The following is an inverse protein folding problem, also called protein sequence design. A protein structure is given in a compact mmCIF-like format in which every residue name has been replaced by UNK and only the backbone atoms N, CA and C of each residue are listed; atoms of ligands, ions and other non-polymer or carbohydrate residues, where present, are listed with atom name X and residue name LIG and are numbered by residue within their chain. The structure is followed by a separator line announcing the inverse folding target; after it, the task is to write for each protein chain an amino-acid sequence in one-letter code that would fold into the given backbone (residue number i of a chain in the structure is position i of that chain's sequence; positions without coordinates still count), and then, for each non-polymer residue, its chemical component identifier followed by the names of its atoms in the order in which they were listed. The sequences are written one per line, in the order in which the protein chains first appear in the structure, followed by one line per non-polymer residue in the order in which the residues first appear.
data_IF_993270856889
#
_entry.id   IF_993270856889
#
_cell.length_a   1.000
_cell.length_b   1.000
_cell.length_c   1.000
_cell.angle_alpha   90.00
_cell.angle_beta   90.00
_cell.angle_gamma   90.00
#
_symmetry.space_group_name_H-M   'P 1'
#
loop_
_entity.id
_entity.type
_entity.pdbx_description
1 polymer ?
#
# COMPACT_ATOMS: atom_id res chain seq x y z
N UNK A 1 3.14 -10.99 -32.67
CA UNK A 1 3.18 -9.98 -32.30
C UNK A 1 2.90 -9.05 -31.57
N UNK A 2 2.07 -8.24 -31.82
CA UNK A 2 1.02 -6.93 -31.38
C UNK A 2 0.50 -7.94 -30.36
N UNK A 3 -0.52 -8.67 -30.87
CA UNK A 3 -1.27 -9.54 -30.04
C UNK A 3 -0.88 -10.45 -29.01
N UNK A 4 -0.01 -11.08 -29.05
CA UNK A 4 0.81 -11.70 -28.04
C UNK A 4 0.88 -10.64 -27.26
N UNK A 5 1.81 -9.46 -27.10
CA UNK A 5 2.52 -8.38 -25.88
C UNK A 5 0.69 -8.26 -25.62
N UNK A 6 -0.05 -7.86 -26.09
CA UNK A 6 -0.81 -7.84 -25.53
C UNK A 6 -2.27 -8.40 -24.58
N UNK A 7 -2.19 -9.77 -25.24
CA UNK A 7 -2.69 -11.25 -23.94
C UNK A 7 -1.62 -10.96 -22.80
N UNK A 8 -0.02 -11.10 -23.22
CA UNK A 8 0.47 -10.75 -21.57
C UNK A 8 0.34 -9.83 -20.80
N UNK A 9 -0.21 -8.80 -21.12
CA UNK A 9 -0.01 -7.75 -20.20
C UNK A 9 -1.05 -8.02 -19.57
N UNK A 10 -2.55 -8.44 -20.60
CA UNK A 10 -3.43 -8.76 -20.11
C UNK A 10 -3.71 -9.59 -18.37
N UNK A 11 -3.02 -10.72 -19.39
CA UNK A 11 -2.57 -11.71 -18.15
C UNK A 11 -1.80 -11.31 -16.81
N UNK A 12 -0.68 -10.85 -16.74
CA UNK A 12 0.12 -9.65 -16.36
C UNK A 12 -0.58 -8.57 -15.23
N UNK A 13 -1.46 -8.02 -15.90
CA UNK A 13 -2.55 -6.92 -15.37
C UNK A 13 -3.57 -7.87 -14.24
N UNK A 14 -4.06 -8.98 -14.80
CA UNK A 14 -5.16 -9.98 -14.23
C UNK A 14 -4.35 -10.36 -12.76
N UNK A 15 -3.20 -11.16 -13.09
CA UNK A 15 -2.82 -11.72 -12.27
C UNK A 15 -2.76 -11.00 -11.42
N UNK A 16 -2.08 -9.82 -11.33
CA UNK A 16 -1.52 -9.02 -10.41
C UNK A 16 -3.05 -7.95 -9.39
N UNK A 17 -4.36 -7.91 -10.32
CA UNK A 17 -5.23 -7.21 -9.31
C UNK A 17 -5.66 -8.55 -8.64
N UNK A 18 -6.09 -9.88 -9.25
CA UNK A 18 -6.31 -10.95 -8.41
C UNK A 18 -5.77 -11.04 -7.26
N UNK A 19 -4.36 -11.01 -6.96
CA UNK A 19 -3.33 -11.05 -5.70
C UNK A 19 -3.96 -9.72 -5.11
N UNK A 20 -3.52 -8.45 -5.51
CA UNK A 20 -4.08 -7.28 -4.83
C UNK A 20 -5.31 -7.44 -3.94
N UNK A 21 -6.25 -7.65 -4.49
CA UNK A 21 -7.63 -8.05 -4.57
C UNK A 21 -7.70 -9.14 -3.27
N UNK A 22 -7.08 -10.39 -3.42
CA UNK A 22 -7.31 -11.43 -2.46
C UNK A 22 -6.44 -11.32 -1.04
N UNK A 23 -5.75 -10.25 -1.06
CA UNK A 23 -4.49 -9.71 -0.17
C UNK A 23 -5.55 -8.93 0.66
N UNK A 24 -5.86 -7.98 0.01
CA UNK A 24 -6.58 -6.61 0.44
C UNK A 24 -8.28 -7.26 1.05
N UNK A 25 -8.54 -8.42 0.68
CA UNK A 25 -10.02 -9.20 1.17
C UNK A 25 -9.28 -9.97 2.28
N UNK A 26 -8.57 -10.51 2.85
CA UNK A 26 -7.94 -11.19 3.73
C UNK A 26 -7.49 -10.19 5.06
N UNK A 27 -7.05 -9.02 4.75
CA UNK A 27 -6.89 -8.10 5.55
C UNK A 27 -8.09 -7.31 5.64
N UNK A 28 -9.02 -7.04 5.25
CA UNK A 28 -10.91 -6.72 5.23
C UNK A 28 -11.34 -7.35 6.06
N UNK A 29 -10.97 -8.89 5.95
CA UNK A 29 -11.98 -10.01 6.84
C UNK A 29 -10.68 -9.54 8.15
N UNK A 30 -9.99 -10.39 8.09
CA UNK A 30 -9.23 -10.08 9.59
C UNK A 30 -9.77 -9.28 10.32
N UNK A 31 -9.80 -7.46 9.56
CA UNK A 31 -9.49 -6.28 10.42
C UNK A 31 -11.68 -6.36 10.80
N UNK A 32 -12.64 -7.10 9.42
CA UNK A 32 -13.61 -6.99 10.35
C UNK A 32 -13.77 -8.25 11.42
N UNK A 33 -13.40 -9.14 11.49
CA UNK A 33 -13.25 -10.26 12.65
C UNK A 33 -12.68 -9.70 13.97
N UNK A 34 -11.56 -8.60 13.60
CA UNK A 34 -10.93 -8.12 14.88
C UNK A 34 -11.98 -7.08 15.84
N UNK A 35 -12.23 -6.19 14.90
CA UNK A 35 -12.84 -5.08 15.51
C UNK A 35 -14.49 -5.59 15.88
N UNK A 36 -15.02 -6.47 15.31
CA UNK A 36 -16.18 -7.33 16.03
C UNK A 36 -15.84 -7.99 17.17
N UNK A 37 -14.80 -8.81 17.36
CA UNK A 37 -14.10 -9.03 18.76
C UNK A 37 -13.75 -8.05 19.62
N UNK A 38 -13.63 -6.48 19.42
CA UNK A 38 -13.26 -5.31 19.84
C UNK A 38 -15.00 -4.89 20.71
N UNK A 39 -15.64 -5.87 19.87
CA UNK A 39 -17.42 -4.68 20.00
C UNK A 39 -17.57 -3.95 19.37
N UNK A 40 -17.06 -3.15 18.51
CA UNK A 40 -17.46 -2.61 17.14
C UNK A 40 -18.47 -3.46 16.63
N UNK A 41 -19.37 -2.39 16.50
CA UNK A 41 -20.58 -3.35 16.34
C UNK A 41 -21.13 -3.73 14.65
N UNK A 42 -20.16 -2.46 13.99
CA UNK A 42 -20.18 -3.30 12.12
C UNK A 42 -19.07 -4.15 11.80
N UNK A 43 -19.07 -5.25 11.45
CA UNK A 43 -17.75 -5.75 11.41
C UNK A 43 -17.53 -5.40 9.68
N UNK A 44 -18.67 -5.60 9.16
CA UNK A 44 -18.68 -5.25 7.28
C UNK A 44 -18.25 -3.91 6.82
N UNK A 45 -18.36 -3.29 7.85
CA UNK A 45 -18.26 -1.53 7.76
C UNK A 45 -16.81 -1.22 7.76
N UNK A 46 -16.45 -2.05 8.73
CA UNK A 46 -15.05 -2.10 9.57
C UNK A 46 -13.85 -2.62 8.30
N UNK A 47 -14.26 -3.89 8.19
CA UNK A 47 -13.89 -4.75 6.95
C UNK A 47 -13.82 -4.16 6.17
N UNK A 48 -14.68 -3.86 5.26
CA UNK A 48 -14.57 -3.00 3.90
C UNK A 48 -13.68 -1.83 3.73
N UNK A 49 -13.90 -0.99 4.65
CA UNK A 49 -13.21 0.14 5.06
C UNK A 49 -11.75 0.02 4.74
N UNK A 50 -10.81 -1.52 5.71
CA UNK A 50 -9.86 -1.58 5.99
C UNK A 50 -9.70 -2.25 4.55
N UNK A 51 -10.43 -3.18 3.48
CA UNK A 51 -10.37 -3.31 2.30
C UNK A 51 -9.76 -2.18 1.38
N UNK A 52 -10.81 -1.01 1.17
CA UNK A 52 -10.52 -0.33 0.56
C UNK A 52 -9.10 0.47 0.71
N UNK A 53 -9.23 0.69 2.03
CA UNK A 53 -7.86 1.72 2.40
C UNK A 53 -6.63 0.98 2.10
N UNK A 54 -6.29 -0.63 1.77
CA UNK A 54 -5.48 -1.41 1.97
C UNK A 54 -5.07 -1.33 0.22
N UNK A 55 -6.48 -0.54 -0.80
CA UNK A 55 -5.26 -0.37 -1.72
C UNK A 55 -4.58 0.78 -2.24
N UNK A 56 -4.13 1.36 -1.39
CA UNK A 56 -3.12 2.61 -0.98
C UNK A 56 -2.30 2.30 -0.14
N UNK A 57 -0.83 1.83 -1.03
CA UNK A 57 0.08 1.29 0.09
C UNK A 57 0.73 2.16 1.12
N UNK A 58 1.16 2.14 2.05
CA UNK A 58 1.25 3.03 3.62
C UNK A 58 0.52 4.25 3.78
N UNK A 59 -0.02 4.91 3.28
CA UNK A 59 -1.11 5.91 3.02
C UNK A 59 -2.38 5.38 4.13
N UNK A 60 -2.78 4.29 3.27
CA UNK A 60 -4.55 3.65 3.36
C UNK A 60 -4.20 3.43 5.08
N UNK A 61 -3.52 2.28 5.28
CA UNK A 61 -2.87 1.93 6.70
C UNK A 61 -2.53 2.94 7.55
N UNK A 62 -2.14 3.93 7.55
CA UNK A 62 -1.88 4.95 8.15
C UNK A 62 -3.20 5.76 8.63
N UNK A 63 -4.00 5.75 6.85
CA UNK A 63 -5.17 6.40 7.28
C UNK A 63 -6.34 5.77 8.37
N UNK A 64 -6.41 4.52 7.93
CA UNK A 64 -6.83 3.62 9.04
C UNK A 64 -6.65 3.75 10.25
N UNK A 65 -5.43 3.71 10.90
CA UNK A 65 -5.11 3.75 11.69
C UNK A 65 -5.86 5.30 12.81
N UNK A 66 -5.72 6.09 11.95
CA UNK A 66 -6.19 7.15 12.47
C UNK A 66 -7.54 7.44 12.61
N UNK A 67 -8.72 6.66 11.73
CA UNK A 67 -9.96 6.39 11.89
C UNK A 67 -10.53 5.57 12.95
N UNK A 68 -9.74 4.19 13.38
CA UNK A 68 -9.44 3.24 14.35
C UNK A 68 -9.57 4.04 15.76
N UNK A 69 -8.32 4.70 15.91
CA UNK A 69 -8.45 5.44 17.07
C UNK A 69 -9.00 6.81 17.62
N UNK A 70 -9.81 7.45 16.43
CA UNK A 70 -10.71 8.03 17.05
C UNK A 70 -12.27 7.48 17.15
N UNK A 71 -12.21 6.62 16.47
CA UNK A 71 -13.65 5.44 16.36
C UNK A 71 -13.51 4.60 17.93
N UNK A 72 -12.45 4.51 18.47
CA UNK A 72 -12.00 3.81 19.85
C UNK A 72 -12.16 4.61 20.51
N UNK A 73 -11.72 5.51 20.48
CA UNK A 73 -11.99 6.73 21.88
C UNK A 73 -13.33 7.71 21.73
N UNK A 74 -14.36 6.73 21.01
CA UNK A 74 -15.34 7.58 20.73
C UNK A 74 -16.29 6.60 21.15
N UNK A 75 -15.88 4.66 21.22
CA UNK A 75 -16.71 4.40 21.72
C UNK A 75 -16.76 3.30 22.79
N UNK A 76 -15.34 4.07 23.49
CA UNK A 76 -15.10 3.48 24.81
C UNK A 76 -14.85 4.34 25.81
N UNK A 77 -15.11 4.18 27.12
CA UNK A 77 -14.79 5.13 28.12
C UNK A 77 -13.22 5.10 28.68
N UNK A 78 -12.58 3.93 28.66
CA UNK A 78 -11.71 3.32 28.71
C UNK A 78 -10.80 3.59 28.00
N UNK A 79 -9.56 4.57 28.33
CA UNK A 79 -8.44 4.57 27.32
C UNK A 79 -7.83 3.31 26.81
N UNK A 80 -7.70 2.06 27.56
CA UNK A 80 -7.12 1.13 27.49
C UNK A 80 -8.07 0.21 26.35
N UNK A 81 -8.96 0.50 26.43
CA UNK A 81 -10.22 -0.55 25.29
C UNK A 81 -10.39 0.48 24.39
N UNK A 82 -10.05 2.29 24.37
CA UNK A 82 -10.01 2.61 23.21
C UNK A 82 -8.85 2.67 22.28
N UNK A 83 -7.70 2.37 23.16
CA UNK A 83 -6.75 2.12 21.77
C UNK A 83 -6.19 0.35 21.09
N UNK A 84 -7.05 -0.16 21.73
CA UNK A 84 -7.23 -1.55 21.17
C UNK A 84 -7.21 -2.40 20.16
N UNK A 85 -8.88 -1.37 19.19
CA UNK A 85 -9.07 -1.61 17.75
C UNK A 85 -7.50 -0.62 17.09
N UNK A 86 -6.99 -0.20 17.01
CA UNK A 86 -5.96 1.05 16.40
C UNK A 86 -4.76 0.18 16.07
N UNK A 87 -4.45 -0.32 18.06
CA UNK A 87 -3.14 -1.54 17.95
C UNK A 87 -3.65 -2.70 16.88
N UNK A 88 -4.41 -3.27 16.96
CA UNK A 88 -5.22 -4.50 16.48
C UNK A 88 -4.52 -4.31 15.21
N UNK A 89 -5.52 -3.34 14.34
CA UNK A 89 -4.86 -2.75 13.07
C UNK A 89 -4.06 -2.62 12.31
N UNK A 90 -2.91 -2.06 13.16
CA UNK A 90 -1.91 -1.88 13.07
C UNK A 90 -0.57 -3.54 13.36
N UNK A 91 -1.29 -4.63 14.22
CA UNK A 91 -0.52 -5.29 14.29
C UNK A 91 -0.95 -6.30 13.05
N UNK A 92 -2.57 -6.44 12.42
CA UNK A 92 -2.42 -7.23 11.20
C UNK A 92 -1.69 -6.47 10.02
N UNK A 93 -1.48 -4.90 9.74
CA UNK A 93 -0.77 -4.73 8.96
C UNK A 93 0.91 -4.63 8.67
N UNK A 94 1.80 -4.93 10.10
CA UNK A 94 2.79 -5.07 10.78
C UNK A 94 3.04 -6.64 10.15
N UNK A 95 1.86 -7.83 10.28
CA UNK A 95 1.95 -8.93 9.69
C UNK A 95 1.69 -9.03 8.50
N UNK A 96 1.36 -8.37 7.75
CA UNK A 96 1.20 -7.81 6.48
C UNK A 96 2.25 -7.39 5.43
N UNK A 97 2.96 -6.56 6.11
CA UNK A 97 4.06 -6.02 5.48
C UNK A 97 3.84 -5.02 5.12
N UNK A 98 3.20 -3.96 4.67
CA UNK A 98 2.56 -2.87 3.89
C UNK A 98 4.09 -1.85 3.91
N UNK A 99 4.96 -1.78 4.85
CA UNK A 99 6.11 -0.87 5.18
C UNK A 99 7.16 -1.49 4.75
N UNK A 100 7.27 -2.89 4.68
CA UNK A 100 8.44 -3.60 4.54
C UNK A 100 8.35 -3.73 2.80
N UNK A 101 7.52 -4.08 2.10
CA UNK A 101 7.30 -3.93 0.41
C UNK A 101 8.07 -3.03 -0.02
N UNK A 102 7.93 -1.58 0.16
CA UNK A 102 8.93 -0.51 -0.73
C UNK A 102 10.10 -0.36 0.13
N UNK A 103 10.16 -0.85 1.09
CA UNK A 103 11.52 -1.03 1.89
C UNK A 103 12.96 -1.75 1.27
N UNK A 104 12.23 -3.12 0.93
CA UNK A 104 12.62 -4.48 0.08
C UNK A 104 12.76 -3.81 -1.17
N UNK A 105 11.80 -3.34 -1.71
CA UNK A 105 12.31 -2.94 -3.09
C UNK A 105 12.98 -1.90 -3.43
N UNK A 106 13.47 -0.69 -2.51
CA UNK A 106 14.62 0.12 -2.34
C UNK A 106 16.02 -0.44 -2.28
N UNK A 107 15.76 -1.77 -1.28
CA UNK A 107 16.92 -2.57 -1.53
C UNK A 107 17.07 -3.51 -2.56
N UNK A 108 16.01 -4.09 -2.84
CA UNK A 108 16.30 -5.16 -4.45
C UNK A 108 17.02 -3.72 -5.42
N UNK A 109 16.10 -2.94 -5.98
CA UNK A 109 16.30 -1.57 -7.05
C UNK A 109 17.60 -0.73 -6.70
N UNK A 110 17.83 -0.31 -5.58
CA UNK A 110 18.97 0.35 -5.29
C UNK A 110 18.68 1.62 -5.44
N UNK A 111 17.28 1.95 -5.19
CA UNK A 111 16.21 3.35 -4.89
C UNK A 111 16.17 3.93 -3.82
N UNK A 112 16.57 5.09 -4.32
CA UNK A 112 16.00 6.33 -2.66
C UNK A 112 14.68 6.05 -2.09
N UNK A 113 14.88 5.20 -0.85
CA UNK A 113 13.44 5.48 -0.32
C UNK A 113 12.87 6.71 -0.28
N UNK A 114 13.07 7.54 -0.09
CA UNK A 114 12.16 8.91 -0.07
C UNK A 114 11.83 8.81 -1.93
N UNK A 115 12.48 8.71 -3.12
CA UNK A 115 11.70 8.42 -4.13
C UNK A 115 10.80 7.80 -4.50
N UNK A 116 10.57 6.68 -3.99
CA UNK A 116 9.23 5.42 -3.73
C UNK A 116 8.72 6.23 -3.24
N UNK A 117 8.25 7.08 -1.76
CA UNK A 117 7.22 7.60 -1.01
C UNK A 117 6.78 8.73 -1.96
N UNK A 118 7.91 9.79 -2.56
CA UNK A 118 7.83 10.68 -3.74
C UNK A 118 6.75 10.34 -5.09
N UNK A 119 6.96 8.89 -5.64
CA UNK A 119 6.72 8.79 -6.83
C UNK A 119 5.03 8.34 -6.22
N UNK A 120 4.84 7.13 -5.08
CA UNK A 120 3.93 7.17 -4.47
C UNK A 120 2.24 7.91 -4.65
N UNK A 121 2.97 9.52 -3.69
CA UNK A 121 2.26 10.60 -3.69
C UNK A 121 1.93 10.74 -5.04
N UNK A 122 3.04 11.33 -5.69
CA UNK A 122 2.74 11.83 -6.36
C UNK A 122 1.58 10.95 -7.91
N UNK A 123 1.69 10.03 -7.80
CA UNK A 123 0.75 8.99 -8.72
C UNK A 123 -0.02 8.92 -7.84
N UNK A 124 -0.39 8.43 -6.79
CA UNK A 124 -1.71 8.64 -5.84
C UNK A 124 -2.47 9.98 -6.39
N UNK A 125 -1.97 11.37 -6.62
CA UNK A 125 -2.47 12.51 -6.04
C UNK A 125 -2.91 12.86 -7.88
N UNK A 126 -2.05 12.17 -8.84
CA UNK A 126 -2.57 12.08 -9.74
C UNK A 126 -3.80 11.11 -10.41
N UNK A 127 -3.64 10.09 -10.35
CA UNK A 127 -4.98 8.86 -10.46
C UNK A 127 -5.49 8.06 -9.67
N UNK A 128 -4.86 8.67 -8.29
CA UNK A 128 -6.12 7.68 -6.83
C UNK A 128 -4.88 6.70 -6.62
N UNK A 129 -5.98 5.77 -6.33
CA UNK A 129 -5.33 4.42 -6.17
C UNK A 129 -4.45 3.84 -6.97
N UNK A 130 -4.65 3.68 -7.86
CA UNK A 130 -4.55 2.92 -9.37
C UNK A 130 -3.32 3.76 -10.04
N UNK A 131 -2.97 4.98 -9.60
CA UNK A 131 -1.57 5.56 -9.60
C UNK A 131 -0.60 5.14 -8.39
N UNK A 132 -1.07 4.71 -7.51
CA UNK A 132 -0.57 4.08 -6.16
C UNK A 132 0.45 3.15 -6.83
N UNK A 133 -0.24 2.27 -6.67
CA UNK A 133 0.00 0.63 -7.50
C UNK A 133 0.75 0.69 -8.88
N UNK A 134 0.69 1.72 -9.74
CA UNK A 134 1.89 1.92 -11.09
C UNK A 134 2.65 2.44 -10.45
N UNK A 135 2.79 3.45 -9.12
CA UNK A 135 3.71 4.31 -8.96
C UNK A 135 5.37 3.51 -9.25
N UNK A 136 5.29 2.07 -8.29
CA UNK A 136 6.99 1.37 -7.99
C UNK A 136 7.02 1.06 -9.34
N UNK A 137 6.10 0.08 -9.97
CA UNK A 137 6.78 -0.15 -11.36
C UNK A 137 7.12 0.81 -12.32
N UNK A 138 6.63 2.22 -12.07
CA UNK A 138 6.90 3.37 -12.87
C UNK A 138 8.35 4.20 -12.88
N UNK A 139 8.28 4.04 -11.25
CA UNK A 139 9.55 4.33 -10.81
C UNK A 139 10.78 3.52 -11.43
N UNK A 140 10.55 2.13 -11.08
CA UNK A 140 11.28 1.09 -11.60
C UNK A 140 11.98 1.61 -12.71
N UNK A 141 11.09 1.34 -13.83
CA UNK A 141 11.20 1.75 -15.30
C UNK A 141 12.22 3.15 -15.42
N UNK A 142 11.63 4.12 -14.91
CA UNK A 142 12.42 5.38 -14.96
C UNK A 142 13.92 5.33 -14.64
N UNK A 143 14.19 4.20 -13.13
CA UNK A 143 15.83 3.86 -12.61
C UNK A 143 16.74 3.51 -14.04
N UNK A 144 15.72 2.04 -14.61
CA UNK A 144 16.40 1.03 -15.15
C UNK A 144 16.96 1.99 -17.05
N UNK A 145 15.66 3.09 -17.16
CA UNK A 145 16.37 4.23 -18.44
C UNK A 145 17.59 4.58 -18.12
N UNK A 146 17.22 5.34 -16.95
CA UNK A 146 18.20 6.40 -16.18
C UNK A 146 19.59 6.20 -16.50
N UNK A 147 19.76 4.87 -16.25
CA UNK A 147 21.06 4.10 -15.76
C UNK A 147 21.67 3.43 -17.26
N UNK A 148 20.67 3.29 -18.27
CA UNK A 148 21.45 2.75 -19.56
C UNK A 148 21.39 3.76 -20.65
N UNK A 149 20.71 5.06 -20.15
CA UNK A 149 21.38 6.02 -21.03
C UNK A 149 22.43 6.86 -20.17
N UNK A 150 23.63 6.70 -21.12
CA UNK A 150 24.85 7.87 -20.44
C UNK A 150 24.09 9.34 -20.52
N UNK A 151 23.48 10.46 -21.45
CA UNK A 151 23.34 11.49 -20.64
C UNK A 151 22.28 11.75 -19.65
N UNK A 152 21.46 10.48 -19.21
CA UNK A 152 20.58 10.46 -17.71
C UNK A 152 21.47 10.07 -16.65
N UNK A 153 22.62 9.44 -16.98
CA UNK A 153 22.94 8.66 -15.50
C UNK A 153 22.87 9.66 -14.40
N UNK A 154 23.33 11.02 -14.70
CA UNK A 154 23.13 11.88 -13.40
C UNK A 154 21.98 11.89 -12.92
N UNK A 155 20.72 11.81 -13.60
CA UNK A 155 19.47 11.63 -13.04
C UNK A 155 19.09 9.81 -12.52
N UNK A 156 19.91 9.06 -12.58
CA UNK A 156 20.26 8.21 -12.37
C UNK A 156 20.76 8.02 -10.96
N UNK A 157 22.29 8.51 -10.40
CA UNK A 157 22.93 8.45 -9.31
C UNK A 157 21.94 9.82 -8.23
N UNK A 158 20.92 10.80 -8.61
CA UNK A 158 20.20 11.39 -7.69
C UNK A 158 18.81 10.15 -7.21
N UNK A 159 18.46 9.56 -8.48
CA UNK A 159 17.20 8.28 -8.15
C UNK A 159 18.24 7.06 -6.81
N UNK A 160 19.52 7.05 -6.80
CA UNK A 160 20.21 6.21 -5.50
C UNK A 160 20.44 6.97 -4.70
N UNK A 161 20.59 8.26 -4.80
CA UNK A 161 20.43 9.26 -3.50
C UNK A 161 22.00 9.56 -3.50
N UNK A 162 23.28 9.66 -4.12
CA UNK A 162 24.39 9.94 -3.85
C UNK A 162 24.24 11.56 -4.66
#
# INVERSE_FOLDING_TARGET
QAVDISQQIQEDISGYLVTITAMNAAVGAATAAAMYLCGLGDPLLWGTTAFLLNYIPIIGPLFGVCIFVLVGLLSFESLWWALLPPAIYLGIHLVEGETLTPMLLARRFTLNPVLIILSLVFWFWMWGALGAILAVPMLAILKIISDRLRPLKALGHFLEGE
#
